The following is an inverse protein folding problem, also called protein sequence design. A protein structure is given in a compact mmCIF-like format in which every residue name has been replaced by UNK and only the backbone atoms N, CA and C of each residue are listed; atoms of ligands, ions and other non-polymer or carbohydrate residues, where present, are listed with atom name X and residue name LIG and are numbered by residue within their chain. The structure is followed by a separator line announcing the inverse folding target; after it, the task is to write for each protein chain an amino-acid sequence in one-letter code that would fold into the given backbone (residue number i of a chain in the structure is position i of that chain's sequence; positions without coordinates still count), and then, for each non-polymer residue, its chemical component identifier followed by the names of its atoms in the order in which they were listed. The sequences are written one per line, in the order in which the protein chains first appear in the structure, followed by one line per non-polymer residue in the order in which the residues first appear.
data_IF_687539386367
#
_entry.id   IF_687539386367
#
_cell.length_a   1.000
_cell.length_b   1.000
_cell.length_c   1.000
_cell.angle_alpha   90.00
_cell.angle_beta   90.00
_cell.angle_gamma   90.00
#
_symmetry.space_group_name_H-M   'P 1'
#
loop_
_entity.id
_entity.type
_entity.pdbx_description
1 polymer ?
#
# COMPACT_ATOMS: atom_id res chain seq x y z
N UNK A 1 -6.17 -5.81 -3.30
CA UNK A 1 -4.69 -5.30 -2.96
C UNK A 1 -4.89 -4.04 -1.34
N UNK A 2 -3.81 -4.53 -0.41
CA UNK A 2 -4.08 -3.50 0.49
C UNK A 2 -2.54 -2.64 0.65
N UNK A 3 -2.81 -1.45 0.69
CA UNK A 3 -1.76 -0.50 0.70
C UNK A 3 -2.11 0.10 2.47
N UNK A 4 -0.38 0.01 2.81
CA UNK A 4 -0.31 0.56 4.67
C UNK A 4 0.78 1.19 3.80
N UNK A 5 1.15 2.40 4.82
CA UNK A 5 2.39 3.39 4.93
C UNK A 5 3.28 2.93 6.35
N UNK A 6 4.23 3.67 6.34
CA UNK A 6 5.73 2.60 7.51
C UNK A 6 5.52 3.56 8.67
N UNK A 7 4.87 4.98 7.74
CA UNK A 7 5.09 6.14 8.94
C UNK A 7 3.37 5.98 10.09
N UNK A 8 2.77 5.01 9.54
CA UNK A 8 1.10 5.17 9.82
C UNK A 8 1.52 3.96 11.47
N UNK A 9 1.18 4.96 12.43
CA UNK A 9 1.29 4.06 14.06
C UNK A 9 0.10 3.08 13.96
N UNK A 10 -0.93 3.18 13.52
CA UNK A 10 -2.23 2.64 13.43
C UNK A 10 -2.35 1.50 12.56
N UNK A 11 -2.63 1.82 11.25
CA UNK A 11 -2.20 0.86 10.16
C UNK A 11 -1.13 -0.24 10.09
N UNK A 12 -0.43 -0.58 10.90
CA UNK A 12 0.48 -1.70 11.70
C UNK A 12 0.51 -2.73 10.41
N UNK A 13 1.79 -2.92 10.09
CA UNK A 13 1.60 -4.50 9.42
C UNK A 13 1.15 -5.33 10.16
N UNK A 14 1.05 -5.66 11.11
CA UNK A 14 0.15 -6.61 12.02
C UNK A 14 -1.38 -6.79 11.73
N UNK A 15 -1.35 -5.75 12.18
CA UNK A 15 -2.70 -5.29 11.73
C UNK A 15 -3.63 -5.55 10.09
N UNK A 16 -2.91 -4.92 9.64
CA UNK A 16 -3.21 -5.19 7.97
C UNK A 16 -3.06 -6.56 7.49
N UNK A 17 -1.78 -7.20 8.18
CA UNK A 17 -2.04 -8.90 7.89
C UNK A 17 -3.28 -9.72 8.78
N UNK A 18 -3.55 -9.53 9.92
CA UNK A 18 -4.62 -9.94 10.70
C UNK A 18 -6.16 -9.64 9.73
N UNK A 19 -5.97 -8.66 9.30
CA UNK A 19 -7.29 -8.18 8.17
C UNK A 19 -7.43 -9.16 6.65
N UNK A 20 -6.10 -8.67 6.19
CA UNK A 20 -6.29 -9.59 5.08
C UNK A 20 -6.02 -11.41 5.25
N UNK A 21 -6.41 -11.79 6.63
CA UNK A 21 -6.25 -13.25 7.14
C UNK A 21 -7.55 -13.56 7.48
N UNK A 22 -8.63 -12.22 7.26
CA UNK A 22 -10.03 -12.70 6.99
C UNK A 22 -10.50 -13.00 5.45
N UNK A 23 -9.91 -12.32 4.52
CA UNK A 23 -10.42 -13.00 3.29
C UNK A 23 -9.80 -13.90 2.46
N UNK A 24 -10.22 -14.72 3.07
CA UNK A 24 -9.41 -16.46 2.29
C UNK A 24 -9.34 -16.99 1.17
N UNK A 25 -10.91 -16.52 0.80
CA UNK A 25 -11.08 -16.87 -0.63
C UNK A 25 -10.67 -15.73 -1.84
N UNK A 26 -10.40 -14.83 -1.34
CA UNK A 26 -10.13 -13.74 -2.27
C UNK A 26 -8.08 -13.70 -2.33
N UNK A 27 -7.69 -13.22 -4.15
CA UNK A 27 -6.61 -12.80 -4.33
C UNK A 27 -5.76 -11.43 -3.26
N UNK A 28 -4.89 -11.75 -2.24
CA UNK A 28 -4.81 -10.62 -1.48
C UNK A 28 -2.83 -10.33 -1.19
N UNK A 29 -2.92 -8.85 -1.66
CA UNK A 29 -1.56 -8.17 -2.08
C UNK A 29 -1.23 -7.20 -0.53
N UNK A 30 -0.56 -7.20 -0.54
CA UNK A 30 -0.11 -6.17 1.01
C UNK A 30 1.08 -5.23 0.40
N UNK A 31 1.12 -4.43 -0.28
CA UNK A 31 2.07 -3.20 -0.44
C UNK A 31 2.39 -2.11 0.86
N UNK A 32 3.63 -1.72 1.52
CA UNK A 32 3.95 -1.37 2.36
C UNK A 32 5.22 -0.03 1.93
N UNK A 33 4.13 0.93 1.88
CA UNK A 33 4.98 2.00 1.21
C UNK A 33 5.61 2.86 2.40
N UNK A 34 7.56 3.53 2.41
CA UNK A 34 8.20 4.41 3.00
C UNK A 34 7.78 5.67 2.18
N UNK A 35 7.58 6.63 3.26
CA UNK A 35 7.79 8.04 3.09
C UNK A 35 8.76 8.31 1.70
N UNK A 36 9.60 7.63 1.97
CA UNK A 36 10.94 7.58 1.07
C UNK A 36 11.00 7.08 -0.21
N UNK A 37 9.90 6.02 -0.68
CA UNK A 37 9.64 5.58 -2.06
C UNK A 37 9.17 6.67 -3.37
N UNK A 38 8.35 7.83 -2.22
CA UNK A 38 7.85 8.92 -3.10
C UNK A 38 8.74 10.17 -2.97
N UNK A 39 10.17 9.92 -2.42
CA UNK A 39 10.87 11.04 -1.87
C UNK A 39 10.02 12.55 -0.92
N UNK A 40 9.14 11.63 -0.01
CA UNK A 40 8.76 13.09 1.01
C UNK A 40 9.40 12.60 2.40
N UNK A 41 9.13 13.71 3.27
CA UNK A 41 9.32 13.20 4.70
C UNK A 41 8.12 12.79 5.59
N UNK A 42 7.04 12.66 4.84
CA UNK A 42 6.05 11.93 5.70
C UNK A 42 4.72 12.11 4.55
N UNK A 43 3.97 10.90 5.05
CA UNK A 43 2.46 10.50 4.21
C UNK A 43 1.52 10.58 5.43
N UNK A 44 1.86 9.54 6.70
CA UNK A 44 1.28 9.45 7.44
C UNK A 44 -0.33 9.10 7.23
N UNK A 45 -1.35 8.57 8.42
CA UNK A 45 -1.99 7.67 8.31
C UNK A 45 -3.53 7.53 7.32
N UNK A 46 -3.88 9.56 7.17
CA UNK A 46 -4.83 9.78 6.65
C UNK A 46 -4.24 9.99 4.99
N UNK A 47 -3.43 10.43 4.85
CA UNK A 47 -2.90 11.55 3.76
C UNK A 47 -2.60 10.62 2.39
N UNK A 48 -2.92 9.17 2.30
CA UNK A 48 -2.94 8.51 0.70
C UNK A 48 -3.66 9.26 0.18
N UNK A 49 -4.89 9.94 0.58
CA UNK A 49 -6.02 10.69 -0.27
C UNK A 49 -6.15 11.81 -0.44
N UNK A 50 -5.16 12.17 -0.18
CA UNK A 50 -4.47 13.80 -0.61
C UNK A 50 -3.91 14.26 -1.88
N UNK A 51 -4.72 14.71 -2.21
CA UNK A 51 -5.03 15.13 -3.75
C UNK A 51 -2.86 15.44 -4.33
N UNK A 52 -1.88 16.07 -3.05
CA UNK A 52 -0.67 16.23 -3.14
C UNK A 52 0.10 15.04 -3.83
N UNK A 53 -0.73 13.76 -3.08
CA UNK A 53 0.28 12.46 -3.77
C UNK A 53 -0.92 11.83 -5.35
N UNK A 54 -1.92 12.72 -5.28
CA UNK A 54 -2.61 12.06 -6.77
C UNK A 54 -1.11 11.45 -8.01
N UNK A 55 -0.41 11.96 -8.05
CA UNK A 55 0.61 11.95 -8.89
C UNK A 55 1.47 10.94 -8.55
N UNK A 56 1.69 10.55 -7.21
CA UNK A 56 3.13 9.54 -6.77
C UNK A 56 2.16 8.67 -6.19
N UNK A 57 1.19 8.75 -5.52
CA UNK A 57 0.94 7.07 -5.21
C UNK A 57 -0.27 6.24 -5.62
N UNK A 58 -1.28 7.08 -6.16
CA UNK A 58 -2.48 6.41 -6.92
C UNK A 58 -2.26 5.80 -8.29
N UNK A 59 -1.28 6.12 -8.89
CA UNK A 59 -1.07 5.87 -10.29
C UNK A 59 -0.78 4.59 -10.20
N UNK A 60 0.00 4.00 -9.02
CA UNK A 60 0.16 2.96 -8.65
C UNK A 60 -1.11 1.69 -8.38
N UNK A 61 -2.15 1.97 -7.78
CA UNK A 61 -3.26 1.69 -7.29
C UNK A 61 -4.34 1.51 -8.45
N UNK A 62 -4.36 2.66 -9.41
CA UNK A 62 -5.40 2.72 -10.57
C UNK A 62 -4.51 1.04 -11.53
N UNK A 63 -3.09 1.52 -11.82
CA UNK A 63 -2.39 -0.01 -12.65
C UNK A 63 -2.83 -1.30 -11.74
N UNK A 64 -2.96 -1.74 -10.48
CA UNK A 64 -3.23 -2.38 -10.64
C UNK A 64 -5.02 -2.98 -10.06
N UNK A 65 -5.61 -1.81 -10.56
CA UNK A 65 -7.30 -2.20 -10.42
C UNK A 65 -7.74 -2.26 -12.14
N UNK A 66 -6.56 -1.88 -13.09
CA UNK A 66 -7.27 -1.89 -14.59
C UNK A 66 -6.34 -3.13 -15.07
N UNK A 67 -5.10 -3.92 -13.89
CA UNK A 67 -4.57 -5.00 -14.67
C UNK A 67 -4.18 -5.86 -13.80
N UNK A 68 -4.48 -5.81 -12.56
CA UNK A 68 -4.23 -6.81 -11.44
C UNK A 68 -2.88 -6.96 -11.34
N UNK A 69 -1.65 -6.43 -12.39
CA UNK A 69 -0.21 -6.53 -11.87
C UNK A 69 -0.30 -5.09 -11.07
N UNK A 70 1.53 -5.57 -10.15
CA UNK A 70 1.61 -4.91 -9.41
C UNK A 70 2.65 -4.11 -10.07
N UNK A 71 2.44 -2.92 -9.29
CA UNK A 71 3.09 -1.83 -10.33
C UNK A 71 4.75 -2.11 -10.34
N UNK A 72 5.67 -1.68 -11.23
CA UNK A 72 7.16 -2.03 -10.94
C UNK A 72 7.98 -1.41 -10.19
N UNK A 73 7.52 0.32 -9.88
CA UNK A 73 8.17 0.91 -8.96
C UNK A 73 8.35 0.56 -7.32
N UNK A 74 6.97 -0.36 -6.69
CA UNK A 74 6.84 -0.39 -5.38
C UNK A 74 6.95 -2.30 -5.52
N UNK A 75 7.71 -3.13 -6.45
CA UNK A 75 7.40 -4.39 -6.10
C UNK A 75 8.30 -5.11 -4.78
N UNK A 76 9.10 -4.23 -4.47
CA UNK A 76 10.04 -4.70 -3.72
C UNK A 76 9.57 -4.73 -2.06
N UNK A 77 7.93 -3.69 -2.19
CA UNK A 77 7.41 -3.01 -1.33
C UNK A 77 6.52 -4.23 -0.28
N UNK A 78 6.32 -5.32 -1.37
CA UNK A 78 5.61 -6.47 -1.21
C UNK A 78 6.06 -6.88 -0.07
N UNK A 79 4.58 -7.27 0.72
CA UNK A 79 4.53 -8.10 2.21
C UNK A 79 4.47 -9.61 1.54
N UNK A 80 4.69 -10.49 2.46
CA UNK A 80 4.12 -11.73 2.34
C UNK A 80 2.92 -11.83 2.91
N UNK A 81 2.11 -12.19 2.38
CA UNK A 81 0.25 -12.66 2.99
C UNK A 81 0.35 -13.95 3.10
N UNK A 82 0.05 -14.31 4.53
CA UNK A 82 -0.22 -15.27 5.18
C UNK A 82 -1.76 -16.13 5.15
#
# INVERSE_FOLDING_TARGET
LAISLADDDWGTPAAIRRLLGLYKHARRHHLHLAPTDIGVSQIGHFAYFNSKFADSLWPAALQWIQTGAMPAPFQSRLLKVV
#
